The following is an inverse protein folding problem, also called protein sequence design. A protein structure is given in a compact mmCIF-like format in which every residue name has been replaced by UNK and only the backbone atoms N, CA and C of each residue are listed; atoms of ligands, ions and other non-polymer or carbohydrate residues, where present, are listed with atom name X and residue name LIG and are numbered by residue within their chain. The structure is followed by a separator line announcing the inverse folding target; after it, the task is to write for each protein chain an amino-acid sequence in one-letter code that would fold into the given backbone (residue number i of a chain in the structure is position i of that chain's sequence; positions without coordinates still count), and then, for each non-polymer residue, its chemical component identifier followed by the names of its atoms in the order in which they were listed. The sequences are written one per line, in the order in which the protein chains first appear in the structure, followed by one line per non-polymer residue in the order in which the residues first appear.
data_IF_556791270401
#
_entry.id   IF_556791270401
#
_cell.length_a   1.000
_cell.length_b   1.000
_cell.length_c   1.000
_cell.angle_alpha   90.00
_cell.angle_beta   90.00
_cell.angle_gamma   90.00
#
_symmetry.space_group_name_H-M   'P 1'
#
loop_
_entity.id
_entity.type
_entity.pdbx_description
1 polymer ?
#
# COMPACT_ATOMS: atom_id res chain seq x y z
N UNK A 1 27.37 10.61 -64.80
CA UNK A 1 26.61 11.15 -64.77
C UNK A 1 25.38 10.28 -64.22
N UNK A 2 24.49 9.62 -64.56
CA UNK A 2 23.38 8.40 -64.13
C UNK A 2 23.61 7.76 -63.28
N UNK A 3 24.50 6.98 -62.50
CA UNK A 3 24.83 6.79 -61.42
C UNK A 3 24.65 7.86 -59.90
N UNK A 4 25.29 8.97 -60.61
CA UNK A 4 24.83 10.14 -59.12
C UNK A 4 23.34 10.68 -59.13
N UNK A 5 22.85 10.89 -60.06
CA UNK A 5 21.48 10.98 -60.41
C UNK A 5 20.69 9.98 -59.52
N UNK A 6 20.58 8.65 -60.19
CA UNK A 6 20.31 7.48 -59.27
C UNK A 6 20.23 7.23 -57.84
N UNK A 7 21.93 7.88 -57.54
CA UNK A 7 21.84 7.74 -56.11
C UNK A 7 21.06 8.49 -55.35
N UNK A 8 20.71 9.77 -55.96
CA UNK A 8 20.44 10.89 -55.35
C UNK A 8 18.94 10.82 -55.19
N UNK A 9 18.19 10.17 -55.95
CA UNK A 9 16.59 10.20 -56.39
C UNK A 9 16.73 8.93 -55.63
N UNK A 10 17.29 8.02 -55.04
CA UNK A 10 17.13 6.69 -54.20
C UNK A 10 17.62 7.33 -52.54
N UNK A 11 18.13 8.28 -52.14
CA UNK A 11 18.20 8.62 -50.73
C UNK A 11 17.02 10.10 -50.92
N UNK A 12 16.53 10.66 -51.89
CA UNK A 12 15.34 11.44 -51.43
C UNK A 12 14.52 10.88 -51.44
N UNK A 13 13.79 9.33 -51.94
CA UNK A 13 13.25 8.77 -52.09
C UNK A 13 12.81 8.24 -50.23
N UNK A 14 14.40 7.73 -49.94
CA UNK A 14 14.13 6.61 -48.49
C UNK A 14 13.97 8.51 -47.06
N UNK A 15 14.41 9.69 -47.45
CA UNK A 15 14.22 10.40 -47.13
C UNK A 15 12.66 10.83 -46.57
N UNK A 16 11.86 10.97 -47.79
CA UNK A 16 10.76 11.26 -47.99
C UNK A 16 9.75 10.01 -47.48
N UNK A 17 10.03 9.01 -47.35
CA UNK A 17 9.26 7.77 -46.69
C UNK A 17 9.63 7.83 -45.25
N UNK A 18 11.08 8.33 -44.60
CA UNK A 18 10.94 8.67 -43.38
C UNK A 18 10.15 9.88 -43.01
N UNK A 19 10.22 10.59 -43.60
CA UNK A 19 8.96 12.16 -43.57
C UNK A 19 7.56 11.33 -43.48
N UNK A 20 7.22 10.96 -44.04
CA UNK A 20 5.87 10.59 -44.20
C UNK A 20 5.66 9.29 -43.28
N UNK A 21 6.69 8.28 -42.44
CA UNK A 21 6.51 7.67 -41.81
C UNK A 21 6.14 8.81 -40.68
N UNK A 22 7.18 9.26 -40.07
CA UNK A 22 7.31 10.44 -38.60
C UNK A 22 5.41 11.48 -38.60
N UNK A 23 5.35 11.80 -40.24
CA UNK A 23 4.18 12.52 -40.31
C UNK A 23 3.20 11.35 -39.10
N UNK A 24 2.77 10.50 -40.44
CA UNK A 24 1.53 9.15 -40.20
C UNK A 24 2.02 8.79 -38.22
N UNK A 25 2.68 8.93 -38.13
CA UNK A 25 2.92 8.56 -36.73
C UNK A 25 3.29 9.57 -35.58
N UNK A 26 3.60 10.38 -35.94
CA UNK A 26 3.51 11.36 -35.39
C UNK A 26 4.62 11.87 -33.78
N UNK A 27 5.64 10.10 -34.59
CA UNK A 27 6.90 10.25 -34.14
C UNK A 27 8.09 10.41 -34.61
N UNK A 28 8.73 11.34 -33.38
CA UNK A 28 10.14 11.47 -34.06
C UNK A 28 10.99 10.33 -34.95
N UNK A 29 11.24 9.12 -33.66
CA UNK A 29 11.85 8.42 -33.86
C UNK A 29 10.73 6.93 -33.63
N UNK A 30 10.32 6.03 -34.99
CA UNK A 30 9.78 5.14 -35.21
C UNK A 30 10.40 3.35 -34.49
N UNK A 31 11.89 3.48 -34.80
CA UNK A 31 12.20 2.77 -34.74
C UNK A 31 13.74 2.60 -33.48
N UNK A 32 14.25 1.57 -32.71
CA UNK A 32 15.39 1.73 -31.73
C UNK A 32 16.53 2.32 -32.86
N UNK A 33 16.92 1.65 -33.88
CA UNK A 33 17.91 1.83 -34.92
C UNK A 33 17.69 3.05 -36.04
N UNK A 34 16.78 3.98 -35.18
CA UNK A 34 16.45 5.31 -36.58
C UNK A 34 17.53 6.33 -35.67
N UNK A 35 17.45 6.47 -34.27
CA UNK A 35 18.30 7.30 -33.23
C UNK A 35 18.17 6.69 -31.43
N UNK A 36 19.55 5.52 -31.67
CA UNK A 36 19.65 4.41 -30.57
C UNK A 36 19.56 5.44 -29.75
N UNK A 37 20.21 6.81 -29.01
CA UNK A 37 20.60 7.32 -28.20
C UNK A 37 19.37 8.05 -28.23
N UNK A 38 18.43 8.69 -28.87
CA UNK A 38 17.01 9.31 -28.32
C UNK A 38 15.95 7.91 -27.96
N UNK A 39 16.04 6.78 -28.70
CA UNK A 39 15.43 6.01 -27.94
C UNK A 39 15.68 5.31 -26.60
N UNK A 40 17.02 5.25 -26.13
CA UNK A 40 17.51 4.40 -24.96
C UNK A 40 16.90 5.80 -23.57
N UNK A 41 17.04 7.30 -24.55
CA UNK A 41 16.66 8.36 -23.00
C UNK A 41 14.92 7.88 -23.03
N UNK A 42 13.87 8.16 -24.28
CA UNK A 42 12.30 8.26 -24.78
C UNK A 42 12.26 6.57 -23.85
N UNK A 43 12.70 5.28 -22.97
CA UNK A 43 12.34 4.69 -22.70
C UNK A 43 12.63 4.95 -21.10
N UNK A 44 13.63 5.57 -20.96
CA UNK A 44 14.33 5.57 -19.66
C UNK A 44 13.30 6.85 -19.25
N UNK A 45 12.34 7.71 -19.93
CA UNK A 45 11.70 8.69 -19.03
C UNK A 45 10.30 7.88 -19.26
N UNK A 46 9.99 6.99 -19.91
CA UNK A 46 8.49 6.39 -20.14
C UNK A 46 8.78 5.39 -18.56
N UNK A 47 9.69 5.06 -18.63
CA UNK A 47 10.12 3.77 -17.41
C UNK A 47 9.91 5.16 -16.05
N UNK A 48 9.95 5.68 -15.85
CA UNK A 48 10.45 6.63 -14.79
C UNK A 48 8.67 7.58 -14.76
N UNK A 49 7.76 7.79 -15.68
CA UNK A 49 6.83 7.99 -15.27
C UNK A 49 5.59 6.98 -15.06
N UNK A 50 6.20 5.66 -15.82
CA UNK A 50 5.52 4.56 -15.34
C UNK A 50 5.49 3.85 -13.73
N UNK A 51 6.82 4.80 -13.44
CA UNK A 51 7.27 4.20 -11.73
C UNK A 51 6.46 5.22 -10.98
N UNK A 52 6.61 6.52 -11.30
CA UNK A 52 5.86 7.28 -10.59
C UNK A 52 4.73 7.73 -10.32
N UNK A 53 3.28 6.96 -11.75
CA UNK A 53 2.35 6.92 -11.63
C UNK A 53 2.06 5.60 -10.85
N UNK A 54 2.50 4.70 -10.71
CA UNK A 54 2.68 3.45 -9.70
C UNK A 54 2.25 3.71 -8.65
N UNK A 55 3.75 4.77 -7.91
CA UNK A 55 3.63 5.61 -6.66
C UNK A 55 1.99 6.24 -6.52
N UNK A 56 2.03 7.36 -7.79
CA UNK A 56 0.73 8.31 -6.78
C UNK A 56 -0.67 7.64 -7.07
N UNK A 57 -0.34 6.76 -7.96
CA UNK A 57 -1.58 5.90 -8.00
C UNK A 57 -2.16 4.69 -7.59
N UNK A 58 -1.15 4.32 -6.87
CA UNK A 58 -1.34 2.76 -6.22
C UNK A 58 -0.90 3.00 -4.77
N UNK A 59 0.61 3.34 -4.64
CA UNK A 59 1.59 2.90 -3.46
C UNK A 59 0.67 3.74 -2.27
N UNK A 60 1.23 5.18 -2.88
CA UNK A 60 0.18 6.19 -1.74
C UNK A 60 -1.06 6.17 -1.33
N UNK A 61 -1.92 5.33 -2.07
CA UNK A 61 -3.41 5.07 -1.46
C UNK A 61 -3.53 4.40 -0.66
N UNK A 62 -2.47 3.24 -1.11
CA UNK A 62 -2.47 1.95 -0.11
C UNK A 62 -1.95 2.04 1.21
N UNK A 63 -0.77 2.57 1.28
CA UNK A 63 -0.12 3.26 1.97
C UNK A 63 -1.13 4.18 3.16
N UNK A 64 -1.76 4.94 2.67
CA UNK A 64 -2.57 5.77 3.55
C UNK A 64 -3.66 5.34 4.17
N UNK A 65 -4.51 4.25 3.10
CA UNK A 65 -5.55 3.32 3.43
C UNK A 65 -4.93 2.42 4.79
N UNK A 66 -3.72 1.67 4.72
CA UNK A 66 -3.43 1.17 5.81
C UNK A 66 -2.79 1.70 7.10
N UNK A 67 -2.56 3.18 7.00
CA UNK A 67 -2.16 3.97 8.21
C UNK A 67 -3.48 4.20 8.86
N UNK A 68 -4.61 4.39 8.32
CA UNK A 68 -5.80 5.17 8.60
C UNK A 68 -6.60 3.94 9.49
N UNK A 69 -6.59 2.49 8.81
CA UNK A 69 -7.04 1.32 9.59
C UNK A 69 -6.02 0.81 10.91
N UNK A 70 -4.57 1.07 10.61
CA UNK A 70 -3.81 1.25 12.00
C UNK A 70 -4.27 2.25 13.18
N UNK A 71 -4.61 3.47 12.00
CA UNK A 71 -4.93 4.96 13.51
C UNK A 71 -6.15 4.46 13.92
N UNK A 72 -7.28 3.77 13.34
CA UNK A 72 -8.45 3.62 14.07
C UNK A 72 -8.43 2.49 14.73
N UNK A 73 -7.58 1.27 14.56
CA UNK A 73 -7.20 0.37 15.50
C UNK A 73 -6.33 1.05 17.25
N UNK A 74 -5.71 1.73 17.02
CA UNK A 74 -5.28 2.74 17.96
C UNK A 74 -6.07 2.94 18.66
N UNK A 75 -7.02 3.62 17.75
CA UNK A 75 -7.89 4.70 18.79
C UNK A 75 -9.16 4.10 19.28
N UNK A 76 -9.57 3.00 19.42
CA UNK A 76 -9.88 1.62 19.49
C UNK A 76 -9.55 0.87 21.53
N UNK A 77 -8.78 0.97 20.07
CA UNK A 77 -7.74 0.28 21.63
C UNK A 77 -7.11 1.36 22.86
N UNK A 78 -7.21 2.68 22.68
CA UNK A 78 -7.03 3.59 23.70
C UNK A 78 -8.44 3.82 24.58
N UNK A 79 -9.32 3.90 23.93
CA UNK A 79 -11.25 3.39 24.40
C UNK A 79 -11.45 2.31 24.97
N UNK A 80 -10.63 1.60 24.78
CA UNK A 80 -11.18 -0.31 25.83
C UNK A 80 -9.81 0.15 26.97
N UNK A 81 -8.35 0.61 26.83
CA UNK A 81 -7.93 0.70 28.03
C UNK A 81 -8.38 2.09 28.76
N UNK A 82 -8.91 3.04 28.61
CA UNK A 82 -10.07 3.98 29.32
C UNK A 82 -11.06 3.87 30.11
N UNK A 83 -11.99 2.88 29.08
CA UNK A 83 -13.14 2.02 29.74
C UNK A 83 -11.89 1.19 30.72
N UNK A 84 -11.12 0.50 31.08
CA UNK A 84 -10.74 -0.49 31.61
C UNK A 84 -10.01 0.24 33.00
N UNK A 85 -9.28 1.58 32.63
CA UNK A 85 -9.54 2.31 33.82
C UNK A 85 -10.54 2.69 34.86
N UNK A 86 -11.27 3.04 34.06
CA UNK A 86 -12.84 3.56 34.74
C UNK A 86 -13.30 2.19 35.88
N UNK A 87 -13.26 1.15 34.76
CA UNK A 87 -13.92 -0.09 35.54
C UNK A 87 -13.09 -0.51 37.27
N UNK A 88 -11.64 -0.37 36.67
CA UNK A 88 -10.81 -0.88 37.78
C UNK A 88 -11.35 0.61 38.99
N UNK A 89 -11.32 2.01 38.55
CA UNK A 89 -11.57 3.37 39.47
C UNK A 89 -13.11 2.84 40.23
N UNK A 90 -13.64 2.14 39.62
CA UNK A 90 -15.11 1.32 40.10
C UNK A 90 -15.26 0.45 41.32
N UNK A 91 -14.39 -0.72 40.89
CA UNK A 91 -13.60 -1.75 41.59
C UNK A 91 -12.67 -1.50 42.95
N UNK A 92 -12.51 -0.25 42.66
CA UNK A 92 -11.53 0.37 43.99
C UNK A 92 -12.30 1.22 44.95
N UNK A 93 -13.63 1.22 45.18
CA UNK A 93 -14.40 1.82 46.33
C UNK A 93 -14.95 0.81 46.83
N UNK A 94 -14.63 1.08 48.40
CA UNK A 94 -15.03 0.00 49.24
C UNK A 94 -16.48 -0.19 49.34
N UNK A 95 -17.38 0.37 49.18
CA UNK A 95 -19.00 0.19 49.27
C UNK A 95 -19.29 -1.06 48.61
N UNK A 96 -18.61 -1.85 47.40
CA UNK A 96 -19.32 -2.51 46.46
C UNK A 96 -19.35 -3.92 47.10
N UNK A 97 -20.27 -4.32 46.86
CA UNK A 97 -20.64 -6.40 47.35
C UNK A 97 -19.76 -6.70 46.34
N UNK A 98 -19.54 -8.36 47.02
CA UNK A 98 -18.95 -9.28 46.28
C UNK A 98 -19.45 -9.48 45.15
N UNK A 99 -20.87 -9.59 45.12
CA UNK A 99 -21.43 -9.75 43.35
C UNK A 99 -21.18 -8.22 42.42
N UNK A 100 -21.10 -7.32 43.00
CA UNK A 100 -20.67 -6.34 41.92
C UNK A 100 -19.31 -5.93 41.68
N UNK A 101 -18.29 -6.34 42.34
CA UNK A 101 -17.10 -6.75 41.99
C UNK A 101 -17.30 -7.63 40.38
N UNK A 102 -17.49 -8.89 40.77
CA UNK A 102 -17.36 -9.81 40.56
C UNK A 102 -18.22 -9.43 38.59
N UNK A 103 -19.30 -9.03 38.56
CA UNK A 103 -19.70 -8.06 37.04
C UNK A 103 -18.51 -7.30 36.56
N UNK A 104 -18.17 -6.28 37.30
CA UNK A 104 -16.75 -5.81 36.91
C UNK A 104 -15.33 -6.44 36.45
N UNK A 105 -15.15 -7.67 37.46
CA UNK A 105 -14.60 -8.85 36.35
C UNK A 105 -15.01 -9.34 35.46
N UNK A 106 -16.50 -9.15 35.35
CA UNK A 106 -16.73 -10.19 33.86
C UNK A 106 -16.19 -9.10 32.71
N UNK A 107 -16.70 -7.76 32.78
CA UNK A 107 -16.64 -6.86 32.10
C UNK A 107 -14.96 -6.44 31.72
N UNK A 108 -14.12 -6.62 32.55
CA UNK A 108 -12.60 -6.55 32.61
C UNK A 108 -12.60 -7.57 31.54
N UNK A 109 -12.55 -8.85 31.77
CA UNK A 109 -12.28 -9.89 31.13
C UNK A 109 -12.83 -9.83 29.50
N UNK A 110 -14.13 -9.12 29.16
CA UNK A 110 -14.41 -8.89 27.92
C UNK A 110 -13.72 -7.46 27.63
N UNK A 111 -13.79 -6.85 28.06
CA UNK A 111 -12.64 -5.84 27.58
C UNK A 111 -11.26 -6.36 27.16
N UNK A 112 -10.43 -6.95 27.95
CA UNK A 112 -9.48 -7.85 27.84
C UNK A 112 -9.28 -8.99 26.47
N UNK A 113 -10.67 -9.68 25.85
CA UNK A 113 -10.85 -10.01 25.37
C UNK A 113 -11.37 -9.10 23.64
N UNK A 114 -11.66 -7.95 24.09
CA UNK A 114 -11.71 -6.94 23.13
C UNK A 114 -10.21 -6.24 22.40
N UNK A 115 -9.52 -6.02 23.21
CA UNK A 115 -7.98 -5.60 23.20
C UNK A 115 -7.28 -7.10 22.28
N UNK A 116 -7.47 -8.15 22.40
CA UNK A 116 -6.85 -9.12 21.57
C UNK A 116 -7.56 -9.13 20.05
N UNK A 117 -9.22 -8.97 19.75
CA UNK A 117 -9.45 -9.00 18.65
C UNK A 117 -8.74 -7.44 18.31
N UNK A 118 -9.00 -6.28 18.90
CA UNK A 118 -8.58 -5.21 17.78
C UNK A 118 -7.02 -5.17 17.91
N UNK A 119 -5.90 -6.50 17.96
CA UNK A 119 -5.01 -6.41 17.82
C UNK A 119 -4.55 -7.23 16.98
N UNK A 120 -5.69 -8.08 15.90
CA UNK A 120 -5.55 -9.01 14.53
C UNK A 120 -6.81 -8.12 13.87
N UNK A 121 -6.82 -6.78 14.04
CA UNK A 121 -7.04 -5.77 13.23
C UNK A 121 -5.91 -6.06 11.34
N UNK A 122 -7.01 -6.37 10.72
CA UNK A 122 -6.61 -6.66 9.18
C UNK A 122 -6.89 -5.75 7.95
N UNK A 123 -5.71 -5.46 7.04
CA UNK A 123 -6.01 -4.64 5.64
C UNK A 123 -5.98 -5.63 4.63
N UNK A 124 -6.87 -5.96 4.01
CA UNK A 124 -6.89 -6.35 2.56
C UNK A 124 -6.17 -7.92 2.71
N UNK A 125 -6.74 -8.49 3.97
CA UNK A 125 -5.69 -9.95 4.68
C UNK A 125 -4.42 -9.80 4.68
N UNK A 126 -4.73 -9.09 5.53
CA UNK A 126 -3.16 -8.50 6.14
C UNK A 126 -2.92 -8.05 7.71
N UNK A 127 -2.83 -8.76 8.05
CA UNK A 127 -2.77 -8.15 9.94
C UNK A 127 -1.51 -7.19 9.86
N UNK A 128 -2.44 -6.05 10.53
CA UNK A 128 -1.62 -4.77 10.44
C UNK A 128 -0.62 -4.38 11.58
N UNK A 129 -0.67 -5.51 12.92
CA UNK A 129 0.39 -4.96 13.89
C UNK A 129 1.35 -6.13 14.04
N UNK A 130 0.97 -7.49 13.33
CA UNK A 130 1.81 -8.74 13.09
C UNK A 130 3.38 -8.73 12.51
N UNK A 131 3.84 -6.97 12.18
CA UNK A 131 5.12 -6.98 11.72
C UNK A 131 5.73 -7.51 10.34
N UNK A 132 6.78 -8.32 9.77
CA UNK A 132 6.80 -9.32 9.06
C UNK A 132 5.67 -9.88 8.35
N UNK A 133 5.40 -10.70 9.52
CA UNK A 133 4.37 -12.07 9.48
C UNK A 133 2.84 -11.52 9.07
N UNK A 134 2.58 -10.54 8.62
CA UNK A 134 1.17 -10.23 7.71
C UNK A 134 0.39 -11.19 7.65
N UNK A 135 0.44 -12.57 7.48
CA UNK A 135 -0.41 -13.62 6.98
C UNK A 135 -0.80 -14.19 8.63
N UNK A 136 -0.47 -13.90 9.51
CA UNK A 136 -0.73 -14.86 10.80
C UNK A 136 -1.94 -13.82 12.05
N UNK A 137 -2.54 -14.05 12.63
CA UNK A 137 -3.20 -13.62 13.20
C UNK A 137 -2.03 -12.87 14.74
N UNK A 138 -2.08 -11.75 15.63
CA UNK A 138 -1.66 -11.87 16.86
C UNK A 138 -2.29 -12.24 17.95
N UNK A 139 -3.03 -13.49 17.56
CA UNK A 139 -4.06 -14.11 18.67
C UNK A 139 -3.01 -14.85 19.50
N UNK A 140 -2.63 -14.54 20.09
CA UNK A 140 -1.56 -15.83 21.25
C UNK A 140 -3.32 -16.98 21.67
N UNK A 141 -2.47 -18.27 20.84
CA UNK A 141 -3.40 -19.42 21.13
C UNK A 141 -3.55 -19.36 23.01
N UNK A 142 -4.90 -18.64 23.31
CA UNK A 142 -5.40 -18.96 24.29
C UNK A 142 -4.79 -19.95 25.62
N UNK A 143 -4.77 -21.56 24.79
CA UNK A 143 -4.03 -22.34 25.80
C UNK A 143 -2.92 -22.04 26.47
N UNK A 144 -1.65 -21.19 26.19
CA UNK A 144 -0.42 -20.73 26.89
C UNK A 144 -1.11 -19.89 28.17
N UNK A 145 -2.36 -19.34 28.56
CA UNK A 145 -2.31 -18.49 29.85
C UNK A 145 -3.03 -19.64 30.97
N UNK A 146 -3.46 -21.09 30.62
CA UNK A 146 -4.35 -21.54 31.52
C UNK A 146 -3.28 -22.95 31.97
N UNK A 147 -1.80 -22.20 32.60
CA UNK A 147 -0.85 -23.02 33.69
C UNK A 147 -0.81 -22.42 34.36
#
# INVERSE_FOLDING_TARGET
MQRNNLSNINTNKVYQDKLSTQMSTQKKVSRPSDDPVVSIRALRLRSNVTEVTQYYSKNIPDAESWLDVTEDALKNLTEIITNMIKQCTKASNGDLKSADRQIILEQLKALGDEVYSTGDADYAGRYVFTGYRTDTSLSFDKEYNTK
#
